data_IF_539862445223
#
_entry.id   IF_539862445223
#
_cell.length_a   1.000
_cell.length_b   1.000
_cell.length_c   1.000
_cell.angle_alpha   90.00
_cell.angle_beta   90.00
_cell.angle_gamma   90.00
#
_symmetry.space_group_name_H-M   'P 1'
#
loop_
_entity.id
_entity.type
_entity.pdbx_description
1 polymer ?
#
# COMPACT_ATOMS: atom_id res chain seq x y z
N UNK A 1 -2.79 -28.52 -13.53
CA UNK A 1 -3.23 -27.17 -12.98
C UNK A 1 -4.36 -26.58 -13.83
N UNK A 2 -4.43 -26.16 -15.19
CA UNK A 2 -5.74 -25.65 -15.45
C UNK A 2 -6.73 -25.99 -15.62
N UNK A 3 -7.01 -27.54 -15.50
CA UNK A 3 -7.86 -28.06 -15.41
C UNK A 3 -8.54 -28.71 -13.83
N UNK A 4 -7.64 -28.35 -13.24
CA UNK A 4 -7.96 -28.38 -11.69
C UNK A 4 -8.59 -27.01 -11.25
N UNK A 5 -7.94 -26.21 -11.63
CA UNK A 5 -8.47 -24.73 -11.63
C UNK A 5 -9.78 -24.26 -11.79
N UNK A 6 -10.11 -25.01 -13.26
CA UNK A 6 -11.26 -24.71 -14.25
C UNK A 6 -12.58 -26.12 -12.83
N UNK A 7 -11.99 -27.26 -12.74
CA UNK A 7 -12.75 -28.21 -11.41
C UNK A 7 -13.14 -27.49 -10.29
N UNK A 8 -12.36 -26.45 -10.10
CA UNK A 8 -12.51 -26.14 -8.43
C UNK A 8 -13.64 -24.78 -8.87
N UNK A 9 -13.23 -23.54 -9.91
CA UNK A 9 -14.36 -22.55 -10.00
C UNK A 9 -15.52 -22.90 -10.46
N UNK A 10 -15.75 -24.58 -11.24
CA UNK A 10 -17.11 -25.04 -11.62
C UNK A 10 -17.63 -24.97 -10.18
N UNK A 11 -17.02 -25.90 -9.28
CA UNK A 11 -17.89 -26.07 -8.05
C UNK A 11 -17.79 -24.82 -7.18
N UNK A 12 -16.94 -24.04 -6.62
CA UNK A 12 -16.99 -23.11 -5.72
C UNK A 12 -17.37 -21.66 -6.24
N UNK A 13 -17.62 -21.32 -7.36
CA UNK A 13 -17.58 -20.04 -8.24
C UNK A 13 -16.30 -19.58 -8.83
N UNK A 14 -16.24 -18.04 -8.64
CA UNK A 14 -15.04 -17.53 -8.92
C UNK A 14 -14.47 -17.08 -7.26
N UNK A 15 -12.99 -17.07 -7.64
CA UNK A 15 -12.40 -16.81 -6.53
C UNK A 15 -11.20 -16.06 -6.74
N UNK A 16 -10.61 -15.30 -5.52
CA UNK A 16 -8.85 -15.22 -5.34
C UNK A 16 -7.60 -15.38 -6.05
N UNK A 17 -6.44 -15.48 -6.18
CA UNK A 17 -5.57 -16.11 -6.42
C UNK A 17 -5.00 -16.80 -5.13
N UNK A 18 -5.51 -16.60 -3.75
CA UNK A 18 -5.21 -16.91 -2.62
C UNK A 18 -5.79 -17.79 -2.44
N UNK A 19 -7.20 -17.39 -2.58
CA UNK A 19 -8.25 -18.30 -2.23
C UNK A 19 -8.01 -19.83 -3.20
N UNK A 20 -7.28 -20.00 -4.25
CA UNK A 20 -7.31 -21.22 -5.24
C UNK A 20 -6.18 -21.64 -4.91
N UNK A 21 -4.85 -21.19 -3.99
CA UNK A 21 -3.93 -21.33 -4.09
C UNK A 21 -3.58 -22.26 -2.63
N UNK A 22 -5.12 -22.17 -1.44
CA UNK A 22 -5.46 -23.10 -0.86
C UNK A 22 -5.87 -24.95 -1.07
N UNK A 23 -6.55 -24.59 -2.49
CA UNK A 23 -6.98 -25.89 -3.22
C UNK A 23 -5.81 -26.04 -4.19
N UNK A 24 -4.72 -25.85 -4.38
CA UNK A 24 -3.71 -26.03 -5.74
C UNK A 24 -2.38 -25.60 -5.44
N UNK A 25 -1.45 -26.75 -4.82
CA UNK A 25 -0.34 -26.97 -4.96
C UNK A 25 0.74 -26.45 -6.25
N UNK A 26 1.38 -25.49 -5.80
CA UNK A 26 2.07 -25.12 -6.99
C UNK A 26 2.44 -24.10 -7.01
N UNK A 27 3.63 -23.94 -7.90
CA UNK A 27 3.84 -22.05 -7.86
C UNK A 27 3.35 -20.77 -8.02
N UNK A 28 3.35 -19.63 -7.28
CA UNK A 28 2.67 -18.88 -7.61
C UNK A 28 2.74 -18.32 -9.23
N UNK A 29 3.76 -18.07 -9.46
CA UNK A 29 3.97 -17.70 -11.32
C UNK A 29 3.28 -18.20 -12.02
N UNK A 30 3.67 -20.02 -11.80
CA UNK A 30 2.57 -20.96 -12.51
C UNK A 30 1.20 -20.82 -12.64
N UNK A 31 0.71 -20.53 -11.68
CA UNK A 31 -0.81 -20.42 -10.93
C UNK A 31 -1.39 -19.29 -12.01
N UNK A 32 -0.33 -18.05 -11.60
CA UNK A 32 -0.66 -16.62 -12.63
C UNK A 32 -0.58 -16.93 -14.36
N UNK A 33 0.64 -17.51 -14.69
CA UNK A 33 0.46 -17.66 -16.34
C UNK A 33 -0.56 -18.38 -16.65
N UNK A 34 -0.91 -19.90 -15.68
CA UNK A 34 -1.90 -20.12 -15.98
C UNK A 34 -3.37 -19.75 -16.18
N UNK A 35 -3.63 -18.84 -15.15
CA UNK A 35 -4.79 -18.28 -14.50
C UNK A 35 -5.16 -16.77 -16.20
N UNK A 36 -3.60 -16.38 -16.39
CA UNK A 36 -3.79 -15.28 -17.48
C UNK A 36 -3.58 -15.70 -18.71
N UNK A 37 -3.26 -16.46 -19.44
CA UNK A 37 -2.72 -17.34 -20.46
C UNK A 37 -4.45 -18.29 -21.25
N UNK A 38 -4.97 -19.07 -20.19
CA UNK A 38 -5.92 -19.76 -20.80
C UNK A 38 -7.20 -19.03 -21.06
N UNK A 39 -7.75 -19.46 -22.19
CA UNK A 39 -9.23 -19.25 -22.97
C UNK A 39 -10.03 -19.18 -22.24
N UNK A 40 -10.10 -20.11 -21.17
CA UNK A 40 -11.46 -20.62 -20.92
C UNK A 40 -11.28 -20.16 -19.20
N UNK A 41 -10.99 -19.08 -18.82
CA UNK A 41 -10.86 -18.12 -17.57
C UNK A 41 -10.38 -17.13 -18.23
N UNK A 42 -11.39 -16.10 -16.69
CA UNK A 42 -10.85 -14.49 -17.20
C UNK A 42 -10.58 -14.63 -15.23
N UNK A 43 -9.60 -13.36 -15.63
CA UNK A 43 -9.31 -12.59 -14.28
C UNK A 43 -9.61 -11.35 -14.51
N UNK A 44 -10.57 -10.65 -13.29
CA UNK A 44 -9.95 -9.29 -13.56
C UNK A 44 -9.73 -8.62 -11.95
N UNK A 45 -9.27 -7.93 -12.63
CA UNK A 45 -8.68 -7.36 -10.95
C UNK A 45 -9.99 -6.12 -10.51
N UNK A 46 -9.16 -6.18 -9.31
CA UNK A 46 -9.83 -5.20 -7.94
C UNK A 46 -9.30 -4.10 -7.47
N UNK A 47 -9.66 -3.00 -7.06
CA UNK A 47 -9.12 -1.63 -7.21
C UNK A 47 -8.15 -0.87 -8.03
N UNK A 48 -7.06 -0.30 -7.39
CA UNK A 48 -5.95 0.45 -8.44
C UNK A 48 -5.05 -0.30 -8.14
N UNK A 49 -4.10 0.79 -9.39
CA UNK A 49 -2.51 0.44 -9.00
C UNK A 49 -1.94 2.02 -8.93
N UNK A 50 -1.01 1.93 -8.54
CA UNK A 50 -0.63 3.22 -8.36
C UNK A 50 0.90 3.29 -7.51
N UNK A 51 1.22 4.58 -7.93
CA UNK A 51 2.93 4.14 -7.96
C UNK A 51 3.68 4.32 -6.81
N UNK A 52 4.40 2.91 -6.54
CA UNK A 52 5.93 2.93 -5.71
C UNK A 52 7.19 3.20 -6.21
N UNK A 53 7.94 3.80 -5.23
CA UNK A 53 9.39 3.91 -6.14
C UNK A 53 10.00 2.85 -5.38
N UNK A 54 11.34 2.29 -5.90
CA UNK A 54 11.80 1.73 -5.88
C UNK A 54 13.27 1.51 -6.11
N UNK A 55 14.39 1.29 -4.93
CA UNK A 55 15.17 1.67 -5.50
C UNK A 55 16.18 0.33 -6.62
N UNK A 56 15.47 -1.08 -6.52
CA UNK A 56 15.96 -1.81 -7.43
C UNK A 56 15.52 -1.81 -9.21
N UNK A 57 14.55 -0.77 -9.20
CA UNK A 57 13.60 -0.81 -10.06
C UNK A 57 14.65 0.30 -10.87
N UNK A 58 14.91 0.15 -12.13
CA UNK A 58 15.52 1.18 -13.60
C UNK A 58 14.42 1.51 -14.06
N UNK A 59 14.84 3.53 -13.32
CA UNK A 59 14.23 4.69 -13.73
C UNK A 59 13.01 4.70 -12.03
N UNK A 60 13.54 4.17 -10.86
CA UNK A 60 12.93 3.93 -9.33
C UNK A 60 11.64 3.73 -9.64
N UNK A 61 10.60 3.34 -10.56
CA UNK A 61 9.63 3.50 -10.66
C UNK A 61 8.81 2.25 -11.02
N UNK A 62 7.73 1.67 -10.16
CA UNK A 62 7.09 0.27 -10.44
C UNK A 62 5.36 0.79 -9.86
N UNK A 63 4.91 -0.35 -10.29
CA UNK A 63 3.13 -0.27 -10.04
C UNK A 63 3.00 -1.07 -8.14
N UNK A 64 2.34 -0.22 -7.14
CA UNK A 64 1.94 -1.28 -6.48
C UNK A 64 0.45 -1.50 -6.19
N UNK A 65 -0.05 -2.60 -6.50
CA UNK A 65 0.69 -3.81 -5.91
C UNK A 65 1.37 -4.60 -6.92
N UNK A 66 2.39 -5.40 -6.62
CA UNK A 66 3.12 -6.33 -7.33
C UNK A 66 2.04 -7.16 -8.12
N UNK A 67 2.77 -7.94 -9.30
CA UNK A 67 2.05 -8.87 -9.85
C UNK A 67 1.20 -9.97 -9.45
N UNK A 68 2.39 -10.31 -8.34
CA UNK A 68 2.00 -11.42 -7.14
C UNK A 68 0.91 -10.88 -6.48
N UNK A 69 1.16 -9.42 -5.63
CA UNK A 69 -0.04 -8.91 -4.31
C UNK A 69 -1.54 -8.83 -5.36
N UNK A 70 -1.38 -8.03 -6.67
CA UNK A 70 -2.51 -8.23 -7.75
C UNK A 70 -3.25 -9.40 -7.40
N UNK A 71 -2.26 -10.73 -7.87
CA UNK A 71 -3.32 -11.64 -8.76
C UNK A 71 -3.78 -12.13 -6.69
N UNK A 72 -3.26 -12.16 -6.39
CA UNK A 72 -3.60 -13.05 -4.53
C UNK A 72 -4.96 -12.35 -3.91
N UNK A 73 -4.80 -10.80 -3.80
CA UNK A 73 -5.14 -10.33 -3.00
C UNK A 73 -6.25 -9.70 -3.96
N UNK A 74 -6.04 -9.05 -4.93
CA UNK A 74 -7.04 -7.73 -5.49
C UNK A 74 -7.62 -8.62 -6.91
N UNK A 75 -7.62 -9.93 -7.23
CA UNK A 75 -7.83 -10.40 -8.69
C UNK A 75 -8.56 -11.33 -8.56
N UNK A 76 -9.88 -11.32 -9.33
CA UNK A 76 -10.82 -12.54 -9.37
C UNK A 76 -10.99 -13.36 -10.80
N UNK A 77 -10.49 -14.77 -10.42
CA UNK A 77 -10.80 -16.02 -11.86
C UNK A 77 -12.21 -16.59 -11.58
N UNK A 78 -12.53 -16.72 -12.62
CA UNK A 78 -13.43 -17.36 -12.70
C UNK A 78 -13.50 -18.30 -14.31
N UNK A 79 -14.66 -18.29 -14.21
CA UNK A 79 -14.80 -19.48 -15.87
C UNK A 79 -15.22 -18.21 -16.90
N UNK A 80 -14.82 -18.20 -18.04
CA UNK A 80 -14.63 -17.01 -18.93
C UNK A 80 -16.25 -17.21 -19.39
N UNK A 81 -16.69 -17.94 -19.52
CA UNK A 81 -18.41 -18.23 -19.93
C UNK A 81 -19.13 -17.62 -18.68
N UNK A 82 -18.87 -17.48 -17.46
CA UNK A 82 -19.62 -16.48 -16.47
C UNK A 82 -18.76 -15.40 -16.02
N UNK A 83 -18.86 -14.39 -16.70
CA UNK A 83 -18.76 -12.86 -16.83
C UNK A 83 -19.58 -12.29 -15.33
N UNK A 84 -20.52 -12.56 -15.07
CA UNK A 84 -21.50 -11.97 -14.45
C UNK A 84 -20.82 -12.65 -12.90
N UNK A 85 -21.03 -13.40 -12.67
CA UNK A 85 -20.60 -14.43 -11.12
C UNK A 85 -18.93 -13.58 -10.99
N UNK A 86 -17.87 -13.38 -12.36
CA UNK A 86 -17.26 -12.61 -11.79
C UNK A 86 -17.12 -11.51 -11.30
N UNK A 87 -18.13 -10.25 -11.81
CA UNK A 87 -18.50 -9.10 -11.20
C UNK A 87 -18.84 -9.12 -10.50
N UNK A 88 -19.61 -10.27 -9.88
CA UNK A 88 -20.40 -10.63 -8.31
C UNK A 88 -19.45 -10.58 -7.35
N UNK A 89 -18.12 -11.26 -8.19
CA UNK A 89 -17.48 -11.86 -6.80
C UNK A 89 -16.27 -10.51 -6.75
N UNK A 90 -16.16 -9.81 -8.12
CA UNK A 90 -15.26 -8.61 -7.87
C UNK A 90 -15.68 -7.36 -6.93
N UNK A 91 -17.19 -6.75 -6.99
CA UNK A 91 -17.79 -5.98 -5.82
C UNK A 91 -17.78 -6.29 -4.56
N UNK A 92 -17.87 -7.81 -4.25
CA UNK A 92 -18.05 -8.60 -2.74
C UNK A 92 -16.38 -7.93 -2.10
N UNK A 93 -15.55 -8.17 -2.92
CA UNK A 93 -14.04 -8.05 -2.90
C UNK A 93 -13.28 -6.55 -2.57
N UNK A 94 -14.07 -5.67 -3.27
CA UNK A 94 -13.65 -4.42 -3.41
C UNK A 94 -14.80 -3.68 -1.73
N UNK A 95 -15.82 -4.09 -1.61
CA UNK A 95 -16.80 -3.73 -0.92
C UNK A 95 -16.01 -4.34 0.47
N UNK A 96 -15.19 -5.28 0.55
CA UNK A 96 -14.59 -5.64 1.72
C UNK A 96 -13.18 -4.76 2.16
N UNK A 97 -13.03 -4.10 1.10
CA UNK A 97 -11.45 -3.62 0.62
C UNK A 97 -11.46 -2.35 1.62
N UNK A 98 -12.82 -1.93 0.58
CA UNK A 98 -13.65 -0.09 1.24
C UNK A 98 -13.60 -0.23 2.75
N UNK A 99 -14.38 -1.06 3.45
CA UNK A 99 -14.67 -1.17 4.78
C UNK A 99 -13.16 -1.85 5.87
N UNK A 100 -12.69 -2.65 5.32
CA UNK A 100 -10.64 -2.24 6.10
C UNK A 100 -10.58 -0.75 6.25
N UNK A 101 -10.38 -0.05 4.76
CA UNK A 101 -9.50 0.84 4.94
C UNK A 101 -10.53 2.00 5.67
N UNK A 102 -12.18 1.82 5.43
CA UNK A 102 -12.66 3.05 6.67
C UNK A 102 -12.11 3.05 7.03
N UNK A 103 -12.57 1.59 8.33
CA UNK A 103 -12.06 0.94 9.51
C UNK A 103 -10.59 1.30 9.85
N UNK A 104 -9.38 1.31 9.31
CA UNK A 104 -8.59 1.65 9.66
C UNK A 104 -7.74 2.86 9.25
N UNK A 105 -8.61 4.06 8.78
CA UNK A 105 -8.74 5.48 8.73
C UNK A 105 -9.17 5.76 9.85
N UNK A 106 -10.20 5.32 10.47
CA UNK A 106 -11.47 6.08 11.82
C UNK A 106 -10.13 5.39 12.94
N UNK A 107 -9.27 4.23 12.74
CA UNK A 107 -8.53 3.97 13.64
C UNK A 107 -7.54 5.28 13.72
N UNK A 108 -6.90 5.62 12.00
CA UNK A 108 -5.95 6.31 12.50
C UNK A 108 -5.93 7.95 12.78
N UNK A 109 -7.43 8.23 12.82
CA UNK A 109 -8.10 9.78 13.05
C UNK A 109 -8.00 9.73 14.73
N UNK A 110 -8.85 8.60 15.73
CA UNK A 110 -8.72 7.95 16.82
C UNK A 110 -7.64 8.05 17.54
N UNK A 111 -6.37 7.80 16.61
CA UNK A 111 -4.68 8.20 17.13
C UNK A 111 -4.34 9.25 17.17
N UNK A 112 -4.62 9.93 16.08
CA UNK A 112 -3.79 11.18 16.10
C UNK A 112 -4.91 12.57 17.04
N UNK A 113 -6.27 11.82 17.59
CA UNK A 113 -6.95 12.27 18.41
C UNK A 113 -6.31 12.52 19.86
N UNK A 114 -6.03 10.80 20.30
CA UNK A 114 -5.66 10.48 21.21
C UNK A 114 -4.18 11.52 21.65
N UNK A 115 -3.42 11.42 20.64
CA UNK A 115 -1.77 11.76 20.47
C UNK A 115 -2.50 13.24 21.03
N UNK A 116 -3.11 14.36 20.17
CA UNK A 116 -3.81 15.21 20.40
C UNK A 116 -4.15 15.83 22.21
N UNK A 117 -4.66 14.75 22.66
CA UNK A 117 -5.81 14.88 23.99
C UNK A 117 -4.40 14.20 25.54
N UNK A 118 -3.78 13.81 24.61
CA UNK A 118 -2.39 13.48 25.35
C UNK A 118 -1.21 14.56 25.62
N UNK A 119 -0.86 15.37 24.56
CA UNK A 119 -0.59 16.65 24.78
C UNK A 119 -1.47 17.92 25.91
N UNK A 120 -2.30 18.08 25.87
CA UNK A 120 -3.11 18.98 26.20
C UNK A 120 -3.38 20.39 25.93
N UNK A 121 -2.80 20.60 26.66
CA UNK A 121 -2.45 22.77 26.41
C UNK A 121 -1.13 23.16 25.75
N UNK A 122 -0.65 21.71 25.92
CA UNK A 122 0.74 21.47 25.31
C UNK A 122 0.72 21.24 23.77
N UNK A 123 -0.74 21.29 23.16
CA UNK A 123 -0.61 20.54 21.59
C UNK A 123 0.10 21.84 20.79
N UNK A 124 0.11 21.56 19.52
CA UNK A 124 0.89 22.34 18.28
C UNK A 124 -0.58 22.82 17.50
N UNK A 125 -1.77 23.34 17.87
CA UNK A 125 -2.76 23.78 17.83
C UNK A 125 -2.07 24.95 16.24
N UNK A 126 -2.67 25.20 15.33
CA UNK A 126 -1.80 25.49 14.19
C UNK A 126 -0.46 25.78 13.60
N UNK A 127 0.13 24.31 14.57
CA UNK A 127 1.59 24.37 13.99
C UNK A 127 2.04 22.83 13.69
N UNK A 128 0.77 21.82 13.75
CA UNK A 128 1.57 20.74 13.25
C UNK A 128 -0.01 20.16 12.58
N UNK A 129 0.70 19.32 11.83
CA UNK A 129 -0.74 18.23 10.82
C UNK A 129 -0.74 16.85 10.72
N UNK A 130 -1.27 15.69 11.17
CA UNK A 130 -1.04 14.57 11.01
C UNK A 130 -1.42 14.30 9.32
N UNK A 131 -0.76 13.34 8.50
CA UNK A 131 -0.87 12.86 7.36
C UNK A 131 -1.27 11.64 7.52
N UNK A 132 -1.92 11.09 6.72
CA UNK A 132 -2.40 9.32 6.43
C UNK A 132 -1.71 9.12 4.84
N UNK A 133 -1.22 8.11 4.85
CA UNK A 133 -0.43 8.06 3.34
C UNK A 133 -0.69 6.22 3.13
N UNK A 134 -0.16 5.96 2.06
CA UNK A 134 0.20 3.90 2.11
C UNK A 134 -1.36 3.80 1.45
N UNK A 135 -1.63 2.36 1.74
CA UNK A 135 -2.48 1.75 0.68
C UNK A 135 -4.35 2.68 1.46
N UNK A 136 -3.89 2.95 2.56
CA UNK A 136 -5.72 3.35 3.06
C UNK A 136 -6.09 4.82 2.79
N UNK A 137 -4.88 5.42 1.94
CA UNK A 137 -5.49 6.64 0.99
C UNK A 137 -6.16 5.69 -0.42
N UNK A 138 -5.02 4.67 -0.58
CA UNK A 138 -5.63 4.58 -1.97
C UNK A 138 -7.16 3.05 -1.90
N UNK A 139 -7.94 3.31 -1.19
CA UNK A 139 -9.05 2.75 -0.71
C UNK A 139 -8.49 1.34 -0.73
N UNK A 140 -6.96 0.22 -0.71
CA UNK A 140 -6.40 -0.37 -1.23
C UNK A 140 -6.09 -1.37 0.02
N UNK A 141 -6.51 -0.87 1.62
CA UNK A 141 -5.91 -1.62 2.27
C UNK A 141 -6.67 -3.07 2.82
N UNK A 142 -5.89 -4.26 3.10
CA UNK A 142 -6.20 -5.67 3.54
C UNK A 142 -6.13 -5.64 5.05
N UNK A 143 -6.55 -6.86 5.41
CA UNK A 143 -6.76 -7.30 6.86
C UNK A 143 -6.03 -9.16 6.76
N UNK A 144 -5.39 -9.27 5.65
CA UNK A 144 -4.40 -10.63 5.93
C UNK A 144 -3.53 -10.50 6.84
N UNK A 145 -3.67 -11.45 7.72
CA UNK A 145 -2.78 -11.20 8.75
C UNK A 145 -0.93 -11.32 8.21
N UNK A 146 -0.52 -11.24 8.89
CA UNK A 146 0.94 -10.91 8.30
C UNK A 146 1.86 -10.84 9.60
N UNK A 147 3.51 -11.30 9.55
CA UNK A 147 4.10 -11.08 10.91
C UNK A 147 4.16 -9.83 10.83
N UNK A 148 4.65 -8.88 11.86
CA UNK A 148 5.58 -7.63 12.18
C UNK A 148 6.89 -8.06 12.20
N UNK A 149 7.90 -7.34 11.70
CA UNK A 149 9.46 -7.36 11.72
C UNK A 149 9.82 -7.30 13.51
N UNK A 150 9.88 -6.46 14.13
CA UNK A 150 10.17 -6.17 15.17
C UNK A 150 10.38 -7.22 16.67
N UNK A 151 8.45 -7.50 16.50
CA UNK A 151 8.03 -8.64 17.35
C UNK A 151 7.57 -10.04 17.21
N UNK A 152 7.61 -10.36 15.49
CA UNK A 152 7.22 -11.71 15.24
C UNK A 152 5.79 -12.31 15.12
N UNK A 153 5.04 -11.09 15.90
CA UNK A 153 3.39 -11.02 15.97
C UNK A 153 2.54 -10.86 14.43
N UNK A 154 1.69 -11.92 14.60
CA UNK A 154 0.72 -11.11 13.42
C UNK A 154 -0.17 -10.55 13.89
N UNK A 155 -0.30 -9.18 12.70
CA UNK A 155 -1.03 -7.99 12.65
C UNK A 155 -1.65 -7.77 11.76
N UNK A 156 -2.48 -7.30 11.36
CA UNK A 156 -4.00 -7.25 10.66
C UNK A 156 -3.61 -6.48 9.22
N UNK A 157 -3.17 -7.34 8.72
CA UNK A 157 -2.94 -6.54 7.27
C UNK A 157 -1.98 -5.57 6.91
N UNK A 158 -2.45 -4.48 5.78
CA UNK A 158 -1.76 -3.16 5.76
C UNK A 158 -1.49 -2.46 6.85
N UNK A 159 -0.11 -1.89 6.81
CA UNK A 159 0.25 -0.69 7.56
C UNK A 159 -0.51 0.86 7.91
N UNK A 160 -0.98 1.46 9.06
CA UNK A 160 -0.98 2.73 8.72
C UNK A 160 0.23 4.14 8.88
N UNK A 161 0.53 4.30 7.84
CA UNK A 161 1.48 4.98 7.86
C UNK A 161 1.23 6.62 7.60
N UNK A 162 1.80 7.38 8.59
CA UNK A 162 1.87 8.47 9.16
C UNK A 162 3.01 9.38 8.92
N UNK A 163 2.65 10.59 9.10
CA UNK A 163 3.42 11.71 8.71
C UNK A 163 2.84 12.92 9.39
N UNK A 164 3.76 13.55 10.18
CA UNK A 164 3.43 14.18 10.97
C UNK A 164 4.48 15.75 10.60
N UNK A 165 4.07 16.96 9.99
CA UNK A 165 4.82 17.84 9.91
C UNK A 165 4.13 19.20 10.82
N UNK A 166 5.31 19.45 11.51
CA UNK A 166 5.71 20.95 12.38
C UNK A 166 6.30 22.03 11.74
N UNK A 167 5.36 23.17 12.20
CA UNK A 167 6.34 24.57 11.83
C UNK A 167 7.66 24.64 12.66
N UNK A 168 8.39 25.06 11.64
CA UNK A 168 9.93 25.62 12.08
C UNK A 168 10.44 26.59 13.40
N UNK A 169 9.22 26.81 13.62
CA UNK A 169 9.06 27.83 14.52
C UNK A 169 8.90 26.49 16.06
N UNK A 170 8.29 25.54 16.13
CA UNK A 170 8.07 24.81 17.05
C UNK A 170 9.66 23.77 17.83
N UNK A 171 9.79 24.24 19.16
CA UNK A 171 10.94 23.96 19.58
C UNK A 171 11.18 22.32 19.67
N UNK A 172 12.51 21.96 19.82
CA UNK A 172 13.17 20.51 19.51
C UNK A 172 12.37 19.79 20.45
N UNK A 173 12.53 20.66 22.09
CA UNK A 173 11.45 19.46 23.39
C UNK A 173 10.10 19.61 22.95
N UNK A 174 9.51 20.20 22.19
CA UNK A 174 7.85 19.78 21.88
C UNK A 174 7.84 18.58 21.11
N UNK A 175 9.01 18.92 20.14
CA UNK A 175 9.09 17.45 18.60
C UNK A 175 9.13 16.28 19.47
N UNK A 176 10.07 16.02 20.50
CA UNK A 176 10.67 15.20 21.05
C UNK A 176 9.68 14.53 22.26
N UNK A 177 8.35 15.45 22.58
CA UNK A 177 7.76 15.14 23.56
C UNK A 177 6.16 14.84 22.84
N UNK A 178 6.06 15.23 21.31
CA UNK A 178 5.22 14.60 20.43
C UNK A 178 5.67 13.08 20.24
N UNK A 179 6.95 13.38 19.76
CA UNK A 179 7.28 11.62 19.23
C UNK A 179 7.19 10.57 20.20
N UNK A 180 7.63 10.89 21.62
CA UNK A 180 7.07 10.21 22.43
C UNK A 180 5.67 9.82 22.83
N UNK A 181 4.89 10.36 22.63
CA UNK A 181 3.54 10.22 22.88
C UNK A 181 2.98 9.66 21.55
N UNK A 182 3.13 10.15 20.47
CA UNK A 182 3.11 8.75 18.91
C UNK A 182 3.97 7.61 19.40
N UNK A 183 5.05 7.25 19.49
CA UNK A 183 5.60 6.01 19.75
C UNK A 183 4.83 5.12 21.21
N UNK A 184 4.55 5.65 22.11
CA UNK A 184 4.03 5.05 23.32
C UNK A 184 2.06 4.83 23.02
N UNK A 185 1.62 5.25 21.57
CA UNK A 185 0.31 5.16 20.96
C UNK A 185 0.75 3.52 20.35
N UNK A 186 1.69 4.03 19.47
CA UNK A 186 2.43 2.94 18.16
C UNK A 186 2.08 1.66 19.30
N UNK A 187 3.28 1.93 19.98
CA UNK A 187 3.62 0.33 20.82
C UNK A 187 1.85 -0.52 21.40
N UNK A 188 1.44 0.67 22.09
CA UNK A 188 -0.30 0.29 22.07
C UNK A 188 -1.34 -0.33 21.42
N UNK A 189 -1.06 0.29 19.68
CA UNK A 189 -2.00 -0.39 18.88
C UNK A 189 -1.17 -1.89 18.30
N UNK A 190 -0.29 -1.81 18.55
CA UNK A 190 0.55 -3.27 17.95
C UNK A 190 0.03 -4.13 19.88
N UNK A 191 0.31 -4.28 20.15
CA UNK A 191 0.08 -5.04 21.88
C UNK A 191 -1.03 -5.65 22.09
N UNK A 192 -2.09 -4.63 22.03
CA UNK A 192 -3.67 -4.70 22.33
C UNK A 192 -4.27 -5.70 21.16
N UNK A 193 -4.65 -6.88 21.64
CA UNK A 193 -5.24 -7.60 21.17
C UNK A 193 -6.71 -7.15 20.41
N UNK A 194 -7.29 -6.01 20.86
CA UNK A 194 -8.13 -5.56 19.78
C UNK A 194 -7.96 -4.87 18.83
N UNK A 195 -6.69 -4.27 18.83
CA UNK A 195 -6.33 -3.26 17.47
C UNK A 195 -5.57 -4.17 17.29
N UNK A 196 -4.22 -4.55 17.22
CA UNK A 196 -3.20 -5.76 16.65
C UNK A 196 -3.36 -5.21 15.37
N UNK A 197 -2.53 -3.62 14.67
CA UNK A 197 -2.14 -3.12 13.90
C UNK A 197 -0.76 -2.76 13.96
N UNK A 198 -0.17 -2.66 13.05
CA UNK A 198 0.98 -1.79 13.20
C UNK A 198 0.81 -0.53 12.30
N UNK A 199 1.72 0.77 12.96
CA UNK A 199 1.55 2.45 12.31
C UNK A 199 2.88 2.51 12.80
N UNK A 200 3.17 3.15 11.03
CA UNK A 200 4.38 3.76 10.82
C UNK A 200 4.51 5.40 10.88
N UNK A 201 5.56 5.76 11.38
CA UNK A 201 5.69 7.14 11.37
C UNK A 201 6.64 7.86 11.59
N UNK A 202 6.75 8.90 10.88
CA UNK A 202 7.64 9.79 10.96
C UNK A 202 7.12 11.53 11.55
N UNK A 203 8.01 12.23 12.12
CA UNK A 203 7.75 13.65 12.77
C UNK A 203 9.49 14.61 11.82
N UNK A 204 8.65 15.50 11.38
CA UNK A 204 9.69 16.01 10.79
C UNK A 204 8.87 17.84 10.95
N UNK A 205 10.06 18.72 10.63
CA UNK A 205 9.83 20.34 10.45
C UNK A 205 9.82 20.59 8.97
N UNK A 206 8.79 21.78 9.04
CA UNK A 206 8.67 22.26 7.65
C UNK A 206 9.96 22.19 6.48
N UNK A 207 11.09 22.93 7.22
CA UNK A 207 12.27 23.07 6.64
C UNK A 207 12.46 21.49 5.74
N UNK A 208 12.23 20.72 6.45
CA UNK A 208 12.79 18.97 6.00
C UNK A 208 11.81 19.04 4.69
N UNK A 209 11.06 19.53 4.51
CA UNK A 209 9.57 19.03 3.03
C UNK A 209 10.37 20.02 2.10
N UNK A 210 10.61 21.44 2.33
CA UNK A 210 11.40 22.75 1.30
C UNK A 210 12.85 21.84 0.91
N UNK A 211 14.01 20.94 1.73
CA UNK A 211 14.50 20.59 1.25
C UNK A 211 13.86 19.33 0.03
N UNK A 212 12.90 18.31 0.85
CA UNK A 212 12.67 17.40 0.05
C UNK A 212 12.20 17.48 -1.47
N UNK A 213 10.95 18.80 -1.11
CA UNK A 213 10.54 18.85 -2.97
C UNK A 213 11.56 19.16 -4.04
N UNK A 214 12.98 19.37 -3.47
CA UNK A 214 13.99 19.70 -4.52
C UNK A 214 14.05 18.27 -5.47
N UNK A 215 13.24 17.07 -4.99
CA UNK A 215 13.25 15.98 -5.45
C UNK A 215 14.91 15.43 -6.49
N UNK A 216 15.32 15.75 -5.58
CA UNK A 216 17.18 15.54 -5.95
C UNK A 216 17.63 13.90 -5.60
N UNK A 217 16.92 13.34 -4.76
CA UNK A 217 17.42 12.18 -4.17
C UNK A 217 16.26 11.14 -4.12
N UNK A 218 16.51 9.53 -4.21
CA UNK A 218 15.34 9.06 -3.96
C UNK A 218 14.67 8.89 -2.86
N UNK A 219 15.29 9.54 -1.40
CA UNK A 219 14.84 9.51 0.01
C UNK A 219 13.50 11.02 -0.31
N UNK A 220 14.10 11.96 -1.13
CA UNK A 220 13.68 13.27 -1.49
C UNK A 220 12.33 12.34 -2.12
N UNK A 221 12.62 12.08 -3.96
CA UNK A 221 11.47 11.44 -3.83
C UNK A 221 10.18 10.70 -3.59
N UNK A 222 10.81 9.56 -2.17
CA UNK A 222 9.52 8.86 -1.33
C UNK A 222 8.80 10.14 -0.75
N UNK A 223 9.52 10.95 0.05
CA UNK A 223 9.10 11.88 0.95
C UNK A 223 7.94 12.32 0.22
N UNK A 224 7.92 13.36 -1.28
CA UNK A 224 7.29 13.95 -1.78
C UNK A 224 5.72 12.65 -2.17
N UNK A 225 6.58 11.81 -3.36
CA UNK A 225 5.41 10.55 -3.17
C UNK A 225 4.40 10.35 -2.18
N UNK A 226 4.55 10.49 -0.91
CA UNK A 226 3.64 10.17 0.53
C UNK A 226 3.10 11.25 0.61
N UNK A 227 3.80 12.67 0.66
CA UNK A 227 3.37 14.23 0.21
C UNK A 227 2.02 14.20 -0.30
N UNK A 228 2.47 13.89 -1.65
CA UNK A 228 1.41 13.88 -2.90
C UNK A 228 -0.19 13.41 -2.70
N UNK A 229 0.03 12.09 -2.18
CA UNK A 229 -1.42 11.11 -2.07
C UNK A 229 -1.93 11.28 -0.14
N UNK A 230 -0.94 12.06 0.43
CA UNK A 230 -1.14 12.05 1.85
C UNK A 230 -2.49 13.05 1.73
N UNK A 231 -3.62 12.31 2.86
CA UNK A 231 -4.49 12.81 3.54
C UNK A 231 -4.31 13.48 4.99
N UNK A 232 -4.77 14.90 4.64
CA UNK A 232 -4.71 15.39 6.26
C UNK A 232 -6.07 14.10 7.22
N UNK A 233 -5.75 13.82 8.27
CA UNK A 233 -6.88 13.22 9.63
C UNK A 233 -6.18 13.87 10.57
N UNK A 234 -5.48 15.11 11.02
CA UNK A 234 -5.97 15.67 12.66
C UNK A 234 -4.97 17.21 11.88
N UNK A 235 -4.78 18.11 13.29
CA UNK A 235 -4.59 19.29 13.34
C UNK A 235 -4.69 20.07 12.69
N UNK A 236 -4.05 20.94 12.03
CA UNK A 236 -3.93 22.37 11.28
C UNK A 236 -4.44 22.22 9.67
N UNK A 237 -5.41 22.59 9.18
CA UNK A 237 -5.64 22.55 7.59
C UNK A 237 -5.10 23.57 7.03
N UNK A 238 -5.02 24.74 7.55
CA UNK A 238 -4.78 26.03 6.80
C UNK A 238 -3.06 25.49 6.88
N UNK A 239 -2.18 24.40 8.02
CA UNK A 239 -0.64 24.36 7.39
C UNK A 239 -0.56 23.12 7.11
N UNK A 240 -1.27 22.48 6.64
CA UNK A 240 -1.76 21.46 5.91
C UNK A 240 -1.33 21.77 4.35
N UNK A 241 -2.29 22.63 4.07
CA UNK A 241 -2.23 23.53 2.61
C UNK A 241 -0.79 23.64 2.47
N UNK A 242 -0.29 24.99 3.24
CA UNK A 242 1.04 25.33 3.00
C UNK A 242 1.91 24.16 2.81
N UNK A 243 1.89 22.82 2.96
CA UNK A 243 2.66 21.93 3.15
C UNK A 243 2.97 21.38 1.89
N UNK A 244 1.18 21.02 1.57
CA UNK A 244 1.03 20.24 0.26
C UNK A 244 1.16 21.36 -1.02
N UNK A 245 1.18 22.78 -0.89
CA UNK A 245 1.55 23.57 -1.90
C UNK A 245 2.74 23.65 -2.35
N UNK A 246 3.99 23.29 -1.33
CA UNK A 246 5.00 23.45 -1.74
C UNK A 246 5.72 22.22 -3.24
N UNK A 247 4.52 20.85 -2.98
CA UNK A 247 4.66 20.20 -4.62
C UNK A 247 4.54 21.15 -5.49
N UNK A 248 3.61 21.12 -5.98
CA UNK A 248 3.16 22.23 -7.27
C UNK A 248 4.01 23.50 -8.09
N UNK A 249 4.31 23.98 -6.13
CA UNK A 249 5.29 25.29 -6.46
C UNK A 249 6.95 24.43 -6.91
N UNK A 250 7.43 23.81 -6.42
CA UNK A 250 8.46 23.11 -6.85
C UNK A 250 8.34 21.88 -8.45
N UNK A 251 7.41 22.22 -9.16
CA UNK A 251 7.44 20.79 -10.26
C UNK A 251 7.30 19.78 -9.81
N UNK A 252 7.04 19.14 -8.87
CA UNK A 252 6.93 17.47 -8.24
C UNK A 252 6.22 16.92 -8.84
N UNK A 253 4.70 17.37 -9.05
CA UNK A 253 3.94 16.93 -9.69
C UNK A 253 3.95 16.31 -11.21
N UNK A 254 4.35 17.46 -11.90
CA UNK A 254 4.58 16.21 -13.49
C UNK A 254 5.70 15.32 -13.58
N UNK A 255 7.01 15.77 -12.19
CA UNK A 255 7.86 14.74 -12.18
C UNK A 255 7.15 13.56 -11.67
N UNK A 256 6.31 13.09 -11.15
CA UNK A 256 5.67 12.19 -10.38
C UNK A 256 4.94 11.59 -10.84
N UNK A 257 3.88 12.37 -12.00
CA UNK A 257 3.37 11.58 -13.21
C UNK A 257 4.12 10.98 -14.59
N UNK A 258 4.84 11.67 -14.50
CA UNK A 258 6.39 11.12 -15.98
C UNK A 258 6.18 9.74 -14.98
N UNK A 259 6.54 9.84 -13.84
CA UNK A 259 7.26 7.91 -13.06
C UNK A 259 5.94 7.16 -13.05
N UNK A 260 4.91 7.64 -12.90
CA UNK A 260 3.49 6.77 -12.83
C UNK A 260 3.69 6.31 -14.20
N UNK A 261 3.47 7.07 -15.54
CA UNK A 261 3.43 7.09 -16.68
C UNK A 261 4.65 5.42 -16.93
N UNK A 262 5.80 6.02 -16.70
CA UNK A 262 7.19 5.10 -16.75
C UNK A 262 6.77 3.81 -16.05
N UNK A 263 5.86 3.66 -14.85
CA UNK A 263 5.51 2.63 -14.08
C UNK A 263 4.63 1.99 -14.78
N UNK A 264 3.81 2.74 -15.68
CA UNK A 264 2.04 1.96 -16.47
C UNK A 264 3.35 0.97 -17.29
N UNK A 265 3.35 1.69 -17.93
CA UNK A 265 4.50 0.98 -19.79
C UNK A 265 5.55 -0.17 -19.14
N UNK A 266 5.91 -0.54 -18.19
CA UNK A 266 6.80 -0.82 -17.47
C UNK A 266 6.42 -2.04 -16.55
N UNK A 267 4.80 -2.04 -16.06
CA UNK A 267 4.37 -3.04 -15.70
C UNK A 267 3.85 -3.95 -16.73
N UNK A 268 2.91 -3.32 -17.89
CA UNK A 268 2.63 -4.38 -18.74
C UNK A 268 3.38 -5.25 -20.17
N UNK A 269 4.82 -4.04 -19.88
CA UNK A 269 5.73 -4.89 -20.67
C UNK A 269 6.15 -6.41 -20.09
N UNK A 270 6.15 -5.82 -18.70
CA UNK A 270 6.75 -6.94 -17.32
C UNK A 270 5.21 -8.46 -17.50
N UNK A 271 4.08 -8.14 -17.39
CA UNK A 271 3.34 -8.89 -17.52
C UNK A 271 3.37 -9.56 -18.74
N UNK A 272 3.38 -9.27 -19.73
CA UNK A 272 3.33 -9.71 -21.63
C UNK A 272 4.92 -10.54 -21.33
N UNK A 273 5.92 -10.40 -20.60
CA UNK A 273 7.01 -11.13 -20.88
C UNK A 273 6.73 -12.04 -19.71
N UNK A 274 6.19 -11.86 -18.14
CA UNK A 274 6.22 -13.42 -17.43
C UNK A 274 5.05 -14.57 -18.14
N UNK A 275 4.25 -13.59 -18.55
CA UNK A 275 2.83 -14.43 -19.22
C UNK A 275 3.50 -15.55 -20.31
N UNK A 276 4.35 -15.05 -21.09
CA UNK A 276 5.11 -15.56 -22.00
C UNK A 276 6.26 -16.74 -21.99
N UNK A 277 6.65 -16.59 -21.01
CA UNK A 277 7.69 -17.43 -20.46
C UNK A 277 7.92 -18.54 -19.65
N UNK A 278 8.26 -19.48 -20.18
CA UNK A 278 8.17 -21.02 -19.14
C UNK A 278 8.87 -20.85 -17.26
N UNK A 279 8.32 -21.19 -16.34
CA UNK A 279 8.76 -20.91 -15.50
C UNK A 279 9.88 -21.43 -14.87
N UNK A 280 10.86 -22.38 -15.30
CA UNK A 280 11.66 -23.21 -15.02
C UNK A 280 12.70 -21.88 -15.57
N UNK A 281 12.56 -21.40 -16.57
CA UNK A 281 13.34 -20.37 -16.85
C UNK A 281 13.95 -19.15 -16.56
N UNK A 282 13.01 -18.57 -15.73
CA UNK A 282 13.19 -17.56 -15.02
C UNK A 282 14.36 -17.36 -14.19
N UNK A 283 15.02 -15.95 -13.95
CA UNK A 283 16.50 -15.94 -12.51
C UNK A 283 15.81 -15.11 -11.91
N UNK A 284 16.18 -14.61 -10.86
CA UNK A 284 15.95 -14.22 -9.26
C UNK A 284 15.15 -12.28 -10.10
N UNK A 285 16.25 -12.14 -11.04
CA UNK A 285 15.66 -10.48 -11.44
C UNK A 285 14.25 -10.29 -11.93
N UNK A 286 14.06 -12.24 -12.76
CA UNK A 286 12.80 -12.01 -13.32
C UNK A 286 11.74 -11.86 -12.69
N UNK A 287 11.95 -12.69 -11.20
CA UNK A 287 11.30 -12.76 -10.18
C UNK A 287 10.44 -11.83 -9.41
N UNK A 288 11.78 -11.22 -9.18
CA UNK A 288 11.81 -9.67 -8.71
C UNK A 288 11.00 -8.74 -9.01
N UNK A 289 10.80 -8.98 -10.42
CA UNK A 289 9.45 -8.16 -11.52
C UNK A 289 7.74 -8.60 -11.04
N UNK A 290 8.01 -10.13 -10.56
CA UNK A 290 6.76 -10.51 -10.09
C UNK A 290 6.34 -10.38 -8.27
N UNK A 291 7.24 -10.47 -8.15
CA UNK A 291 6.85 -9.60 -6.04
C UNK A 291 8.72 -9.70 -6.02
N UNK A 292 8.31 -8.31 -5.24
CA UNK A 292 9.27 -7.71 -4.76
C UNK A 292 9.53 -8.52 -2.92
N UNK A 293 10.61 -8.46 -2.56
CA UNK A 293 11.03 -8.91 -1.49
C UNK A 293 10.72 -8.66 0.11
N UNK A 294 10.26 -7.32 -0.22
CA UNK A 294 9.23 -6.69 0.44
C UNK A 294 8.07 -7.47 0.72
N UNK A 295 7.26 -7.96 -0.12
CA UNK A 295 6.16 -8.14 -0.25
C UNK A 295 5.99 -9.71 0.18
N UNK A 296 6.89 -10.37 -0.02
CA UNK A 296 7.20 -11.76 -0.20
C UNK A 296 6.77 -12.14 1.22
N UNK A 297 7.22 -11.95 2.01
CA UNK A 297 7.00 -11.83 4.03
C UNK A 297 5.45 -11.82 4.24
N UNK A 298 5.19 -10.93 3.13
CA UNK A 298 3.08 -11.32 3.49
C UNK A 298 2.51 -12.43 2.55
N UNK A 299 3.41 -13.40 1.95
CA UNK A 299 2.77 -14.80 1.29
C UNK A 299 3.65 -15.21 1.17
N UNK A 300 4.69 -15.77 3.00
CA UNK A 300 4.79 -17.12 2.68
C UNK A 300 4.01 -17.56 4.16
#
# INVERSE_FOLDING_TARGET
>A
MEQEIIHLLKTNGPRTGSEIKEFITGDNLLLWQTCKTSSHLRMKSVGRRFLRLDRRVDGFARLSPSILREFLTYSVVGLAAQPQAIDQRAREIHSRILQVSRSKLELARSFADEVQAQLGDDWLQEQACFILAGDIVYEMAHDVPRPERSTGRLVRGSDIDLVVIVKDSVPDSMIERLDTAIYQKKYRALISPAVNEEIDYVVKKMERVREQVRFDSFKSMVACKILQEGMLIGGSEGFYREVIQLLPDNGVLEKLDRLQEAAVAFRKQKEDFLAQREADKMTPEDLYLFYPAEESEEFE
#
